data_IF_463333310776
#
_entry.id   IF_463333310776
#
_cell.length_a   1.000
_cell.length_b   1.000
_cell.length_c   1.000
_cell.angle_alpha   90.00
_cell.angle_beta   90.00
_cell.angle_gamma   90.00
#
_symmetry.space_group_name_H-M   'P 1'
#
loop_
_entity.id
_entity.type
_entity.pdbx_description
1 polymer ?
#
# COMPACT_ATOMS: atom_id res chain seq x y z
N UNK A 1 51.34 -18.18 20.24
CA UNK A 1 52.10 -17.74 18.97
C UNK A 1 53.31 -17.50 19.87
N UNK A 2 54.09 -18.26 19.77
CA UNK A 2 55.64 -18.11 20.33
C UNK A 2 56.84 -17.07 19.67
N UNK A 3 57.03 -16.49 20.02
CA UNK A 3 58.42 -15.67 19.21
C UNK A 3 59.55 -16.47 18.17
N UNK A 4 59.14 -17.77 18.75
CA UNK A 4 60.12 -18.44 17.72
C UNK A 4 59.48 -19.04 16.31
N UNK A 5 57.90 -18.89 16.31
CA UNK A 5 57.13 -19.52 15.23
C UNK A 5 57.26 -17.99 14.39
N UNK A 6 57.38 -17.07 14.96
CA UNK A 6 57.31 -15.67 14.17
C UNK A 6 58.40 -15.33 13.04
N UNK A 7 59.80 -15.88 13.78
CA UNK A 7 60.87 -15.97 13.21
C UNK A 7 61.21 -16.96 12.21
N UNK A 8 60.65 -17.93 12.50
CA UNK A 8 60.44 -18.64 11.23
C UNK A 8 59.72 -18.74 10.10
N UNK A 9 58.40 -17.76 10.08
CA UNK A 9 57.52 -17.65 9.61
C UNK A 9 58.33 -16.33 8.52
N UNK A 10 59.03 -15.19 9.20
CA UNK A 10 59.45 -13.92 8.20
C UNK A 10 60.79 -14.58 7.63
N UNK A 11 61.64 -15.65 8.01
CA UNK A 11 62.62 -16.62 7.50
C UNK A 11 61.83 -16.92 6.48
N UNK A 12 61.02 -17.79 6.55
CA UNK A 12 60.36 -18.45 5.17
C UNK A 12 59.97 -17.39 4.13
N UNK A 13 59.53 -16.47 4.52
CA UNK A 13 58.79 -15.21 3.39
C UNK A 13 59.86 -14.58 2.71
N UNK A 14 61.31 -14.29 3.53
CA UNK A 14 62.65 -14.06 2.90
C UNK A 14 63.11 -14.76 1.91
N UNK A 15 63.26 -16.01 1.96
CA UNK A 15 63.43 -17.17 1.51
C UNK A 15 62.84 -17.39 0.16
N UNK A 16 61.41 -17.27 0.44
CA UNK A 16 60.31 -17.55 -0.93
C UNK A 16 60.46 -16.50 -1.86
N UNK A 17 60.61 -15.12 -1.39
CA UNK A 17 61.05 -13.53 -1.83
C UNK A 17 61.90 -13.55 -2.94
N UNK A 18 63.57 -14.48 -2.31
CA UNK A 18 64.48 -14.91 -3.05
C UNK A 18 64.85 -15.14 -4.29
N UNK A 19 63.86 -16.14 -3.80
CA UNK A 19 63.74 -17.87 -4.94
C UNK A 19 62.87 -17.40 -6.40
N UNK A 20 61.79 -16.29 -5.62
CA UNK A 20 60.97 -15.62 -6.62
C UNK A 20 61.76 -14.80 -7.40
N UNK A 21 62.40 -14.10 -6.64
CA UNK A 21 63.51 -12.90 -7.58
C UNK A 21 63.91 -13.40 -8.52
N UNK A 22 64.93 -14.63 -7.73
CA UNK A 22 65.77 -15.40 -8.99
C UNK A 22 65.40 -16.27 -10.43
N UNK A 23 64.10 -16.47 -9.81
CA UNK A 23 63.26 -17.18 -11.12
C UNK A 23 62.02 -15.72 -12.17
N UNK A 24 62.46 -14.73 -11.75
CA UNK A 24 62.21 -12.98 -12.46
C UNK A 24 63.03 -13.06 -13.77
N UNK A 25 63.95 -14.08 -14.17
CA UNK A 25 64.78 -13.96 -15.36
C UNK A 25 63.60 -14.76 -17.00
N UNK A 26 63.55 -13.62 -17.17
CA UNK A 26 62.36 -14.00 -18.38
C UNK A 26 62.81 -14.82 -19.37
N UNK A 27 62.62 -16.27 -19.96
CA UNK A 27 62.88 -16.82 -20.98
C UNK A 27 62.83 -16.03 -22.42
N UNK A 28 62.29 -15.33 -22.16
CA UNK A 28 61.39 -14.81 -23.60
C UNK A 28 62.18 -13.52 -24.08
N UNK A 29 63.42 -13.02 -23.59
CA UNK A 29 63.53 -11.97 -23.47
C UNK A 29 64.99 -11.89 -23.98
N UNK A 30 65.24 -11.96 -25.17
CA UNK A 30 66.80 -12.40 -25.76
C UNK A 30 67.22 -10.84 -26.74
N UNK A 31 67.80 -9.93 -26.10
CA UNK A 31 68.21 -8.57 -26.39
C UNK A 31 68.75 -8.59 -27.56
N UNK A 32 69.60 -9.48 -28.49
CA UNK A 32 70.26 -9.86 -29.27
C UNK A 32 69.56 -9.59 -30.53
N UNK A 33 67.81 -10.20 -30.41
CA UNK A 33 66.60 -10.59 -31.01
C UNK A 33 65.94 -8.67 -31.19
N UNK A 34 66.30 -8.19 -30.80
CA UNK A 34 65.49 -6.99 -30.36
C UNK A 34 65.90 -6.01 -31.42
N UNK A 35 65.52 -5.00 -32.08
CA UNK A 35 65.77 -4.03 -32.94
C UNK A 35 65.48 -2.19 -32.12
N UNK A 36 66.51 -2.02 -31.44
CA UNK A 36 67.15 -0.84 -30.16
C UNK A 36 66.99 0.21 -30.81
N UNK A 37 66.36 0.35 -32.35
CA UNK A 37 66.05 1.60 -32.65
C UNK A 37 64.30 2.01 -31.91
N UNK A 38 64.54 2.59 -31.38
CA UNK A 38 63.25 2.94 -30.33
C UNK A 38 62.47 4.06 -30.93
N UNK A 39 63.26 4.72 -31.71
CA UNK A 39 62.44 5.86 -32.42
C UNK A 39 61.18 5.99 -33.64
N UNK A 40 61.16 4.95 -33.61
CA UNK A 40 59.09 5.04 -34.08
C UNK A 40 58.37 4.32 -33.34
N UNK A 41 58.51 3.53 -32.01
CA UNK A 41 58.03 2.85 -31.03
C UNK A 41 57.19 3.80 -30.05
N UNK A 42 55.89 4.09 -29.85
CA UNK A 42 55.26 4.73 -28.85
C UNK A 42 56.05 4.06 -27.74
N UNK A 43 56.38 4.94 -26.57
CA UNK A 43 56.42 3.93 -25.10
C UNK A 43 54.73 4.08 -24.71
N UNK A 44 55.01 2.99 -23.87
CA UNK A 44 53.85 1.92 -23.66
C UNK A 44 53.48 3.28 -22.09
N UNK A 45 54.40 3.89 -21.79
CA UNK A 45 54.51 4.92 -20.31
C UNK A 45 54.47 6.50 -20.11
N UNK A 46 54.80 6.77 -21.97
CA UNK A 46 54.47 8.05 -22.17
C UNK A 46 53.88 8.48 -23.47
N UNK A 47 52.71 9.63 -23.40
CA UNK A 47 52.09 10.00 -24.25
C UNK A 47 52.99 10.63 -25.50
N UNK A 48 52.34 10.47 -27.03
CA UNK A 48 53.27 11.98 -27.47
C UNK A 48 52.57 13.40 -27.51
N UNK A 49 51.23 12.87 -27.13
CA UNK A 49 50.60 14.25 -27.21
C UNK A 49 50.80 15.19 -25.70
N UNK A 50 51.77 16.20 -25.81
CA UNK A 50 52.08 16.77 -24.76
C UNK A 50 51.50 17.90 -24.60
N UNK A 51 50.90 18.57 -25.61
CA UNK A 51 49.46 19.77 -25.56
C UNK A 51 47.95 19.33 -25.09
N UNK A 52 47.71 18.02 -25.29
CA UNK A 52 46.56 17.44 -24.67
C UNK A 52 46.91 17.07 -23.46
N UNK A 53 47.63 16.13 -23.04
CA UNK A 53 47.81 15.24 -21.70
C UNK A 53 49.35 15.76 -21.14
N UNK A 54 49.34 16.81 -21.16
CA UNK A 54 50.71 17.59 -20.31
C UNK A 54 50.82 16.94 -19.35
N UNK A 55 52.46 16.38 -19.36
CA UNK A 55 52.94 15.09 -18.27
C UNK A 55 53.41 16.26 -17.32
N UNK A 56 53.92 17.55 -17.44
CA UNK A 56 54.46 18.30 -16.92
C UNK A 56 53.63 19.33 -16.12
N UNK A 57 52.08 19.35 -16.62
CA UNK A 57 51.13 20.46 -15.93
C UNK A 57 51.35 20.31 -14.38
N UNK A 58 51.00 21.24 -13.69
CA UNK A 58 50.91 21.09 -11.69
C UNK A 58 50.23 20.51 -11.36
N UNK A 59 48.92 19.96 -12.27
CA UNK A 59 48.15 19.22 -11.47
C UNK A 59 47.39 18.45 -12.23
N UNK A 60 48.02 16.98 -13.21
CA UNK A 60 46.46 16.39 -13.77
C UNK A 60 45.48 16.13 -12.97
N UNK A 61 45.74 15.95 -12.27
CA UNK A 61 44.58 15.26 -10.95
C UNK A 61 43.80 16.61 -10.10
N UNK A 62 44.25 17.64 -11.12
CA UNK A 62 43.44 18.83 -10.27
C UNK A 62 41.71 18.97 -10.13
N UNK A 63 41.11 19.15 -9.78
CA UNK A 63 39.65 18.70 -9.57
C UNK A 63 39.27 17.36 -9.65
N UNK A 64 39.79 16.54 -10.11
CA UNK A 64 39.29 15.63 -9.34
C UNK A 64 39.56 14.77 -7.75
N UNK A 65 38.80 14.00 -7.18
CA UNK A 65 38.79 13.50 -6.50
C UNK A 65 39.73 12.09 -6.36
N UNK A 66 40.96 12.39 -5.43
CA UNK A 66 42.11 10.61 -5.43
C UNK A 66 41.69 10.18 -4.46
N UNK A 67 40.82 10.15 -3.67
CA UNK A 67 40.06 9.30 -2.91
C UNK A 67 38.39 9.30 -2.49
N UNK A 68 37.89 8.09 -2.77
CA UNK A 68 36.18 8.42 -2.17
C UNK A 68 36.91 8.35 -0.64
N UNK A 69 35.60 8.90 -0.06
CA UNK A 69 35.54 8.55 1.33
C UNK A 69 34.84 7.63 1.79
N UNK A 70 35.93 6.96 2.67
CA UNK A 70 35.31 5.74 3.48
C UNK A 70 33.92 5.67 4.24
N UNK A 71 34.18 7.20 5.02
CA UNK A 71 33.46 7.07 5.81
C UNK A 71 31.94 8.67 5.55
N UNK A 72 31.93 8.35 4.56
CA UNK A 72 30.67 9.32 3.83
C UNK A 72 30.14 8.16 3.28
N UNK A 73 28.43 8.63 4.51
CA UNK A 73 27.37 7.77 4.58
C UNK A 73 26.57 8.49 3.87
N UNK A 74 26.59 9.20 2.37
CA UNK A 74 26.11 9.67 1.66
C UNK A 74 24.99 8.64 0.85
N UNK A 75 24.15 8.38 1.33
CA UNK A 75 22.77 7.62 1.07
C UNK A 75 22.35 8.51 -1.03
N UNK A 76 23.61 7.67 -1.46
CA UNK A 76 23.29 8.55 -2.93
C UNK A 76 21.41 7.81 -3.31
N UNK A 77 20.93 9.21 -3.23
CA UNK A 77 19.06 8.78 -3.54
C UNK A 77 19.11 7.93 -4.54
N UNK A 78 18.13 7.19 -4.22
CA UNK A 78 18.64 5.67 -5.44
C UNK A 78 17.42 6.14 -6.36
N UNK A 79 17.92 7.27 -7.70
CA UNK A 79 16.88 7.71 -8.02
C UNK A 79 16.52 6.85 -9.32
N UNK A 80 15.93 6.03 -8.89
CA UNK A 80 14.81 5.24 -9.90
C UNK A 80 14.60 6.03 -11.55
N UNK A 81 15.10 7.43 -11.50
CA UNK A 81 15.29 8.08 -13.11
C UNK A 81 16.26 7.24 -13.93
N UNK A 82 17.01 5.97 -13.66
CA UNK A 82 17.62 5.27 -14.70
C UNK A 82 16.84 5.04 -16.19
N UNK A 83 17.39 5.62 -17.31
CA UNK A 83 17.27 5.25 -18.77
C UNK A 83 17.32 4.01 -18.87
N UNK A 84 16.64 2.84 -19.12
CA UNK A 84 16.90 1.60 -19.78
C UNK A 84 17.65 1.36 -20.54
N UNK A 85 19.21 0.85 -20.42
CA UNK A 85 19.83 0.88 -21.96
C UNK A 85 19.42 -0.19 -22.64
N UNK A 86 18.38 -1.14 -22.61
CA UNK A 86 18.03 -2.16 -23.45
C UNK A 86 16.84 -1.13 -24.58
N UNK A 87 16.15 -1.18 -25.31
CA UNK A 87 15.01 -0.95 -25.74
C UNK A 87 13.67 -2.30 -25.81
N UNK A 88 12.87 -1.21 -24.98
CA UNK A 88 11.42 -1.58 -24.84
C UNK A 88 10.86 -2.08 -25.93
N UNK A 89 10.57 -3.73 -25.66
CA UNK A 89 9.29 -4.38 -27.31
C UNK A 89 8.29 -4.61 -26.34
N UNK A 90 7.87 -4.32 -25.91
CA UNK A 90 6.59 -4.44 -24.94
C UNK A 90 6.19 -2.59 -24.68
N UNK A 91 5.05 -2.21 -24.31
CA UNK A 91 3.82 -1.14 -23.78
C UNK A 91 5.16 -0.94 -23.30
N UNK A 92 4.94 0.63 -22.79
CA UNK A 92 5.47 1.50 -21.95
C UNK A 92 5.08 1.32 -20.73
N UNK A 93 6.15 1.55 -19.50
CA UNK A 93 5.49 1.35 -18.44
C UNK A 93 4.63 2.06 -17.68
N UNK A 94 4.34 3.13 -18.02
CA UNK A 94 2.70 4.11 -17.95
C UNK A 94 2.02 3.37 -18.80
N UNK A 95 1.52 3.40 -20.04
CA UNK A 95 0.58 2.50 -20.18
C UNK A 95 0.43 1.44 -20.16
N UNK A 96 1.44 0.26 -19.31
CA UNK A 96 1.08 -0.46 -18.69
C UNK A 96 0.48 -0.01 -16.70
N UNK A 97 0.77 0.95 -16.68
CA UNK A 97 0.11 1.14 -15.36
C UNK A 97 -0.76 1.90 -15.28
N UNK A 98 -1.56 2.38 -16.45
CA UNK A 98 -2.70 2.69 -17.16
C UNK A 98 -3.86 2.13 -16.94
N UNK A 99 -3.65 0.72 -17.51
CA UNK A 99 -3.94 -0.48 -17.85
C UNK A 99 -4.72 -1.01 -16.11
N UNK A 100 -2.97 -1.38 -15.71
CA UNK A 100 -3.43 -2.04 -14.84
C UNK A 100 -3.97 -1.27 -13.51
N UNK A 101 -4.19 -0.28 -13.24
CA UNK A 101 -4.50 1.11 -12.25
C UNK A 101 -6.11 0.96 -12.15
N UNK A 102 -6.63 0.33 -13.37
CA UNK A 102 -8.21 -0.03 -13.88
C UNK A 102 -8.74 1.61 -13.77
N UNK A 103 -7.89 2.50 -13.54
CA UNK A 103 -8.85 3.87 -14.07
C UNK A 103 -9.54 4.50 -14.88
N UNK A 104 -9.62 3.53 -15.95
CA UNK A 104 -10.69 3.76 -17.30
C UNK A 104 -11.47 2.74 -17.40
N UNK A 105 -11.57 1.59 -16.60
CA UNK A 105 -12.78 0.54 -17.05
C UNK A 105 -13.85 1.11 -16.03
N UNK A 106 -14.99 1.42 -16.77
CA UNK A 106 -16.29 2.08 -16.02
C UNK A 106 -17.44 0.91 -16.02
N UNK A 107 -16.15 -0.28 -15.87
CA UNK A 107 -17.27 -1.92 -15.65
C UNK A 107 -17.07 -2.07 -14.34
N UNK A 108 -17.54 -1.76 -13.28
CA UNK A 108 -17.85 -2.49 -12.23
C UNK A 108 -17.43 -3.34 -12.05
N UNK A 109 -16.25 -3.86 -11.16
CA UNK A 109 -15.70 -5.03 -10.56
C UNK A 109 -17.06 -6.63 -10.60
N UNK A 110 -17.04 -7.57 -11.26
CA UNK A 110 -17.96 -8.44 -11.18
C UNK A 110 -17.67 -8.66 -10.17
N UNK A 111 -17.43 -8.92 -9.06
CA UNK A 111 -17.38 -9.49 -7.77
C UNK A 111 -18.20 -8.52 -6.95
N UNK A 112 -17.89 -6.73 -7.07
CA UNK A 112 -18.88 -5.72 -6.58
C UNK A 112 -20.26 -5.66 -7.44
N UNK A 113 -20.14 -6.11 -8.48
CA UNK A 113 -21.66 -5.95 -8.94
C UNK A 113 -22.55 -7.25 -8.98
N UNK A 114 -22.05 -8.34 -8.59
CA UNK A 114 -22.58 -9.34 -7.58
C UNK A 114 -23.05 -9.12 -6.32
N UNK A 115 -22.41 -8.40 -5.63
CA UNK A 115 -22.59 -7.66 -4.21
C UNK A 115 -23.55 -6.71 -4.31
N UNK A 116 -23.76 -6.14 -5.15
CA UNK A 116 -24.91 -4.87 -5.22
C UNK A 116 -25.93 -5.80 -5.76
N UNK A 117 -26.07 -6.79 -6.53
CA UNK A 117 -27.07 -7.71 -6.65
C UNK A 117 -27.95 -8.34 -5.96
N UNK A 118 -26.67 -8.91 -4.87
CA UNK A 118 -27.19 -9.28 -3.18
C UNK A 118 -27.96 -8.33 -2.83
N UNK A 119 -27.65 -7.45 -2.48
CA UNK A 119 -28.58 -6.26 -1.35
C UNK A 119 -30.01 -6.25 -1.98
N UNK A 120 -31.18 -6.14 -1.51
CA UNK A 120 -32.41 -6.20 -1.29
C UNK A 120 -32.26 -4.46 -1.65
N UNK A 121 -31.80 -3.68 -0.91
CA UNK A 121 -32.08 -2.10 -1.24
C UNK A 121 -31.54 -2.09 -3.04
N UNK A 122 -30.95 -2.48 -3.41
CA UNK A 122 -30.40 -2.27 -5.12
C UNK A 122 -31.09 -2.25 -5.53
N UNK A 123 -32.28 -3.41 -5.22
CA UNK A 123 -33.24 -3.50 -6.34
C UNK A 123 -34.59 -3.42 -5.61
N UNK A 124 -34.71 -2.07 -5.24
CA UNK A 124 -35.75 -1.19 -4.35
C UNK A 124 -35.86 0.01 -5.51
N UNK A 125 -37.16 0.65 -5.71
CA UNK A 125 -37.66 1.35 -6.46
C UNK A 125 -37.37 3.02 -5.28
N UNK A 126 -37.05 4.27 -6.02
CA UNK A 126 -37.15 5.37 -4.76
C UNK A 126 -38.28 5.27 -4.08
N UNK A 127 -39.35 5.02 -4.64
CA UNK A 127 -40.56 5.04 -3.71
C UNK A 127 -40.71 4.12 -2.10
N UNK A 128 -40.15 2.85 -2.75
CA UNK A 128 -39.67 1.32 -1.50
C UNK A 128 -38.85 2.40 -0.45
N UNK A 129 -37.92 2.84 -0.90
CA UNK A 129 -36.76 3.45 -0.04
C UNK A 129 -37.15 4.52 1.09
N UNK A 130 -38.55 5.27 0.62
CA UNK A 130 -39.01 5.91 1.66
C UNK A 130 -38.83 5.46 3.18
N UNK A 131 -39.39 4.12 2.70
CA UNK A 131 -39.59 3.51 4.21
C UNK A 131 -38.24 3.53 4.98
N UNK A 132 -37.20 3.53 4.75
CA UNK A 132 -36.16 4.15 5.57
C UNK A 132 -36.72 5.82 6.11
N UNK A 133 -36.93 6.44 5.11
CA UNK A 133 -37.32 8.21 6.08
C UNK A 133 -38.63 7.97 6.56
N UNK A 134 -39.34 7.05 6.78
CA UNK A 134 -40.64 6.60 7.37
C UNK A 134 -40.01 6.48 8.63
N UNK A 135 -39.56 7.15 10.14
CA UNK A 135 -39.45 6.72 10.93
C UNK A 135 -39.90 5.49 11.83
N UNK A 136 -39.32 5.34 13.06
CA UNK A 136 -39.07 3.69 13.49
C UNK A 136 -40.82 3.30 13.45
N UNK A 137 -41.12 1.81 12.91
CA UNK A 137 -41.93 1.75 12.44
C UNK A 137 -43.06 0.82 13.78
N UNK A 138 -42.12 0.94 14.83
CA UNK A 138 -42.71 0.58 15.98
C UNK A 138 -41.99 1.73 17.05
N UNK A 139 -42.84 1.92 17.80
CA UNK A 139 -41.61 2.70 19.37
C UNK A 139 -40.73 1.39 19.65
N UNK A 140 -39.79 1.98 19.63
CA UNK A 140 -38.78 1.19 20.13
C UNK A 140 -38.93 0.80 21.03
N UNK A 141 -38.99 -0.69 21.41
CA UNK A 141 -39.17 -1.39 22.77
C UNK A 141 -37.97 -1.15 23.06
N UNK A 142 -37.56 -0.48 24.66
CA UNK A 142 -36.38 -0.51 25.18
C UNK A 142 -35.92 -1.48 24.92
N UNK A 143 -34.87 -2.39 24.48
CA UNK A 143 -33.94 -3.30 24.56
C UNK A 143 -33.29 -3.64 26.06
N UNK A 144 -33.87 -4.29 26.94
CA UNK A 144 -32.80 -4.10 28.20
C UNK A 144 -31.22 -4.92 28.16
N UNK A 145 -31.67 -5.55 27.09
CA UNK A 145 -30.04 -6.48 26.48
C UNK A 145 -29.02 -5.74 25.13
N UNK A 146 -29.56 -4.67 25.04
CA UNK A 146 -29.00 -3.96 24.06
C UNK A 146 -27.63 -3.32 25.01
N UNK A 147 -26.15 -3.93 24.13
CA UNK A 147 -24.95 -3.37 24.99
C UNK A 147 -24.71 -1.85 24.40
N UNK A 148 -25.62 -1.51 23.10
CA UNK A 148 -25.50 -0.30 22.71
C UNK A 148 -26.17 0.61 22.39
N UNK A 149 -26.99 1.38 23.87
CA UNK A 149 -27.87 2.42 23.86
C UNK A 149 -27.29 3.51 23.78
N UNK A 150 -27.43 3.71 22.05
CA UNK A 150 -26.74 4.68 21.25
C UNK A 150 -27.17 6.18 21.94
N UNK A 151 -26.50 7.12 22.03
CA UNK A 151 -26.21 8.39 22.91
C UNK A 151 -27.57 9.40 22.29
N UNK A 152 -28.65 8.90 21.83
CA UNK A 152 -29.45 10.13 20.73
C UNK A 152 -30.60 8.95 20.89
N UNK A 153 -31.04 8.10 21.87
CA UNK A 153 -32.40 8.27 21.85
C UNK A 153 -32.76 8.14 23.15
N UNK A 154 -33.69 9.52 23.32
CA UNK A 154 -34.63 9.82 23.91
C UNK A 154 -35.14 8.58 25.02
N UNK A 155 -35.13 8.59 26.23
CA UNK A 155 -35.46 7.65 27.17
C UNK A 155 -36.59 6.95 27.70
N UNK A 156 -37.65 7.64 26.53
CA UNK A 156 -39.07 7.74 26.66
C UNK A 156 -39.63 6.26 25.76
N UNK A 157 -38.92 5.28 25.43
CA UNK A 157 -39.27 4.07 24.90
C UNK A 157 -40.05 3.35 26.37
N UNK A 158 -41.73 3.13 25.71
CA UNK A 158 -42.62 2.50 26.03
C UNK A 158 -42.26 1.32 26.93
N UNK A 159 -41.70 0.66 28.10
CA UNK A 159 -41.53 -0.79 28.64
C UNK A 159 -42.63 -1.89 28.66
N UNK A 160 -42.25 -3.03 28.45
CA UNK A 160 -42.95 -4.12 27.41
C UNK A 160 -43.89 -4.17 28.51
N UNK A 161 -44.28 -3.63 29.98
CA UNK A 161 -45.16 -4.05 30.95
C UNK A 161 -46.12 -2.56 30.10
N UNK A 162 -46.22 -1.43 30.12
CA UNK A 162 -46.71 -0.53 29.26
C UNK A 162 -47.57 -0.96 28.13
N UNK A 163 -46.74 -1.65 27.57
CA UNK A 163 -47.30 -2.07 26.08
C UNK A 163 -48.41 -3.11 26.09
N UNK A 164 -48.31 -4.12 27.20
CA UNK A 164 -49.00 -5.40 27.88
C UNK A 164 -50.61 -4.41 28.16
N UNK A 165 -50.07 -3.66 29.43
CA UNK A 165 -51.12 -2.94 29.63
C UNK A 165 -51.93 -2.20 28.77
N UNK A 166 -51.21 -1.58 27.74
CA UNK A 166 -52.31 -0.61 26.70
C UNK A 166 -53.03 -1.82 26.16
N UNK A 167 -52.20 -2.83 25.97
CA UNK A 167 -52.90 -3.69 24.76
C UNK A 167 -54.28 -4.71 25.68
N UNK A 168 -53.86 -4.91 26.44
CA UNK A 168 -55.24 -5.39 28.04
C UNK A 168 -56.33 -4.31 27.35
N UNK A 169 -55.97 -3.02 27.94
CA UNK A 169 -56.81 -2.09 28.26
C UNK A 169 -57.65 -1.53 27.07
N UNK A 170 -57.21 -1.49 26.28
CA UNK A 170 -57.89 -1.53 24.64
C UNK A 170 -58.53 -2.74 24.25
N UNK A 171 -58.54 -3.87 24.42
CA UNK A 171 -59.22 -4.72 24.26
C UNK A 171 -60.26 -5.20 25.32
N UNK A 172 -60.37 -4.56 26.81
CA UNK A 172 -61.03 -4.44 27.82
C UNK A 172 -61.82 -3.46 27.02
N UNK A 173 -61.38 -2.41 26.46
CA UNK A 173 -62.33 -1.03 26.09
C UNK A 173 -63.26 -1.69 24.78
N UNK A 174 -62.67 -2.58 23.84
CA UNK A 174 -63.22 -2.90 22.48
C UNK A 174 -64.71 -3.71 22.86
N UNK A 175 -64.70 -4.91 23.96
CA UNK A 175 -65.48 -5.87 24.49
C UNK A 175 -66.43 -4.75 24.74
N UNK A 176 -66.38 -3.56 26.05
CA UNK A 176 -67.40 -2.55 26.65
C UNK A 176 -68.62 -2.15 25.86
N UNK A 177 -67.51 -1.77 24.56
CA UNK A 177 -68.19 -0.79 23.67
C UNK A 177 -69.23 -1.39 22.85
N UNK A 178 -68.69 -2.69 22.62
CA UNK A 178 -69.86 -3.65 21.88
C UNK A 178 -70.62 -4.36 22.72
N UNK A 179 -70.62 -4.29 24.05
CA UNK A 179 -71.45 -4.78 24.78
C UNK A 179 -72.83 -3.72 25.09
N UNK A 180 -72.47 -2.20 25.31
CA UNK A 180 -73.13 -1.72 25.51
C UNK A 180 -73.68 -0.87 24.74
N UNK A 181 -73.40 -0.92 23.39
CA UNK A 181 -74.03 -0.62 22.09
C UNK A 181 -75.26 -2.37 22.38
N UNK A 182 -74.47 -3.26 22.24
CA UNK A 182 -75.61 -4.54 22.15
C UNK A 182 -77.14 -4.34 23.32
N UNK A 183 -76.44 -3.58 24.92
CA UNK A 183 -77.43 -3.46 25.51
C UNK A 183 -78.31 -2.09 24.95
N UNK A 184 -77.84 -1.25 24.37
CA UNK A 184 -78.84 -0.14 23.82
C UNK A 184 -79.59 -0.54 22.89
N UNK A 185 -79.74 -1.27 21.86
CA UNK A 185 -79.82 -1.96 20.85
C UNK A 185 -80.91 -2.75 21.34
N UNK A 186 -80.83 -3.67 22.59
CA UNK A 186 -81.90 -4.95 22.80
C UNK A 186 -82.93 -3.94 23.71
N UNK A 187 -82.11 -2.81 24.21
CA UNK A 187 -83.39 -2.42 25.08
C UNK A 187 -84.30 -1.17 24.74
N UNK A 188 -83.99 -1.56 23.05
CA UNK A 188 -85.78 -0.93 22.10
C UNK A 188 -85.86 0.71 21.91
N UNK A 189 -85.18 1.32 22.69
CA UNK A 189 -85.07 3.10 22.20
C UNK A 189 -85.49 3.65 20.84
N UNK A 190 -87.15 3.30 20.97
CA UNK A 190 -87.15 4.18 19.48
C UNK A 190 -87.98 5.59 20.37
N UNK A 191 -86.88 6.11 20.08
CA UNK A 191 -87.06 8.43 20.08
C UNK A 191 -86.89 8.40 18.95
N UNK A 192 -87.89 8.50 18.34
CA UNK A 192 -88.20 8.84 16.69
C UNK A 192 -87.74 10.69 17.24
N UNK A 193 -86.58 11.42 17.23
CA UNK A 193 -86.44 12.66 16.34
C UNK A 193 -87.15 13.42 15.40
N UNK A 194 -87.96 13.18 14.91
CA UNK A 194 -88.69 14.03 13.46
C UNK A 194 -88.09 15.45 13.23
N UNK A 195 -87.52 15.30 12.42
CA UNK A 195 -87.32 16.49 11.26
C UNK A 195 -87.97 17.69 11.08
N UNK A 196 -87.51 18.90 11.61
CA UNK A 196 -88.10 20.22 11.95
C UNK A 196 -86.69 21.19 11.88
#
# INVERSE_FOLDING_TARGET
MSDADFEQVTRLQAERNSLAAAKKGSKTFDPSSQRTDFSTKASLTESFDTDLYERNGIDKYSGYNTSIPVDGDEDMEDADTGHRLVGQYTASRDLINEMASGNGVEEEDILLGREKSARIADRESDYQKRRFNRGPLTPTRADPFAANAHANVEAEGQTYREVMALRESVEYQATLKDEADKENIDAGSTVSVAAG
#
